data_IF_655927583760
#
_entry.id   IF_655927583760
#
_cell.length_a   1.000
_cell.length_b   1.000
_cell.length_c   1.000
_cell.angle_alpha   90.00
_cell.angle_beta   90.00
_cell.angle_gamma   90.00
#
_symmetry.space_group_name_H-M   'P 1'
#
loop_
_entity.id
_entity.type
_entity.pdbx_description
1 polymer ?
#
# COMPACT_ATOMS: atom_id res chain seq x y z
N UNK A 1 39.96 3.15 63.59
CA UNK A 1 40.53 2.57 62.61
C UNK A 1 40.23 1.34 61.93
N UNK A 2 38.68 1.47 60.61
CA UNK A 2 38.80 0.65 60.33
C UNK A 2 38.43 0.61 59.04
N UNK A 3 39.16 0.06 57.63
CA UNK A 3 39.36 0.59 56.70
C UNK A 3 37.88 -0.06 55.42
N UNK A 4 37.67 1.10 55.12
CA UNK A 4 36.32 0.90 54.18
C UNK A 4 36.89 0.37 52.90
N UNK A 5 36.89 -1.28 52.68
CA UNK A 5 36.89 -1.73 51.22
C UNK A 5 36.04 -0.79 50.57
N UNK A 6 35.99 -0.11 49.46
CA UNK A 6 35.60 -0.27 48.00
C UNK A 6 35.31 -1.09 47.57
N UNK A 7 34.09 -0.97 47.64
CA UNK A 7 33.37 -2.03 46.06
C UNK A 7 34.19 -1.13 44.58
N UNK A 8 34.55 -2.63 43.72
CA UNK A 8 34.93 -1.91 42.30
C UNK A 8 33.57 -1.87 41.48
N UNK A 9 33.40 -0.29 41.15
CA UNK A 9 32.76 0.16 40.08
C UNK A 9 32.35 -0.82 38.71
N UNK A 10 30.91 -1.67 38.89
CA UNK A 10 30.74 -2.59 38.18
C UNK A 10 30.72 -1.32 36.39
N UNK A 11 32.17 -1.44 36.03
CA UNK A 11 31.88 -0.70 34.37
C UNK A 11 31.13 -1.19 33.71
N UNK A 12 29.39 -1.17 33.59
CA UNK A 12 28.33 -0.82 32.43
C UNK A 12 29.14 -2.06 31.27
N UNK A 13 28.80 -3.26 30.99
CA UNK A 13 29.19 -3.79 29.32
C UNK A 13 28.21 -3.16 28.55
N UNK A 14 28.68 -1.98 28.17
CA UNK A 14 28.38 -1.56 27.15
C UNK A 14 28.22 -2.77 25.45
N UNK A 15 27.71 -2.94 25.43
CA UNK A 15 26.87 -3.52 23.91
C UNK A 15 28.29 -3.69 23.00
N UNK A 16 28.77 -4.76 22.42
CA UNK A 16 29.78 -4.51 21.69
C UNK A 16 29.29 -3.90 20.49
N UNK A 17 29.78 -2.81 20.02
CA UNK A 17 29.31 -1.71 18.58
C UNK A 17 29.18 -2.32 17.44
N UNK A 18 29.85 -3.19 17.46
CA UNK A 18 29.47 -4.38 15.73
C UNK A 18 28.18 -5.45 16.26
N UNK A 19 27.88 -5.65 17.42
CA UNK A 19 26.44 -6.65 17.75
C UNK A 19 25.42 -5.47 17.67
N UNK A 20 25.14 -4.48 17.98
CA UNK A 20 24.37 -3.18 18.03
C UNK A 20 24.16 -2.78 16.49
N UNK A 21 25.21 -2.50 15.93
CA UNK A 21 24.85 -2.57 14.22
C UNK A 21 24.69 -3.59 13.83
N UNK A 22 24.52 -5.05 13.94
CA UNK A 22 23.87 -6.24 13.46
C UNK A 22 21.90 -6.12 13.64
N UNK A 23 22.34 -5.89 15.01
CA UNK A 23 20.70 -5.52 15.64
C UNK A 23 19.92 -4.90 14.76
N UNK A 24 20.31 -3.30 14.65
CA UNK A 24 19.50 -2.34 14.28
C UNK A 24 19.64 -2.56 12.38
N UNK A 25 20.34 -3.55 11.93
CA UNK A 25 19.94 -3.86 9.94
C UNK A 25 19.27 -4.99 10.45
N UNK A 26 18.50 -5.53 11.08
CA UNK A 26 17.62 -6.92 11.03
C UNK A 26 16.67 -5.95 11.84
N UNK A 27 16.41 -5.02 12.47
CA UNK A 27 14.77 -4.46 12.77
C UNK A 27 14.69 -3.20 11.87
N UNK A 28 15.78 -3.07 10.63
CA UNK A 28 14.76 -2.35 9.57
C UNK A 28 14.70 -3.91 8.28
N UNK A 29 15.69 -4.58 7.89
CA UNK A 29 15.69 -5.80 7.11
C UNK A 29 14.09 -6.17 7.22
N UNK A 30 13.74 -6.97 8.04
CA UNK A 30 12.47 -8.12 7.96
C UNK A 30 11.42 -6.77 7.58
N UNK A 31 11.44 -5.54 8.21
CA UNK A 31 9.84 -5.30 8.00
C UNK A 31 10.09 -4.54 6.25
N UNK A 32 10.97 -4.01 5.95
CA UNK A 32 10.83 -3.86 4.49
C UNK A 32 11.18 -4.63 3.60
N UNK A 33 11.63 -6.63 3.73
CA UNK A 33 11.54 -7.65 3.16
C UNK A 33 9.48 -8.08 3.07
N UNK A 34 9.34 -8.43 4.08
CA UNK A 34 7.87 -7.72 4.25
C UNK A 34 6.87 -6.52 3.78
N UNK A 35 7.54 -5.42 3.62
CA UNK A 35 6.97 -4.84 2.43
C UNK A 35 7.18 -5.37 1.29
N UNK A 36 8.42 -5.39 0.54
CA UNK A 36 8.24 -5.55 -0.54
C UNK A 36 7.73 -6.94 -1.33
N UNK A 37 7.78 -7.65 -0.62
CA UNK A 37 7.08 -9.38 -0.72
C UNK A 37 5.25 -8.68 -0.70
N UNK A 38 5.01 -7.93 0.11
CA UNK A 38 3.90 -7.25 0.19
C UNK A 38 3.06 -6.72 -0.81
N UNK A 39 3.98 -5.98 -1.39
CA UNK A 39 4.23 -4.72 -2.85
C UNK A 39 3.86 -5.85 -3.89
N UNK A 40 4.81 -6.60 -4.23
CA UNK A 40 5.03 -7.44 -5.12
C UNK A 40 3.47 -8.68 -5.35
N UNK A 41 3.35 -8.93 -3.93
CA UNK A 41 1.93 -9.69 -3.97
C UNK A 41 0.88 -9.11 -4.72
N UNK A 42 0.72 -7.70 -3.99
CA UNK A 42 -0.27 -7.10 -4.50
C UNK A 42 -0.48 -6.70 -6.05
N UNK A 43 0.92 -6.08 -6.41
CA UNK A 43 0.95 -6.00 -8.02
C UNK A 43 0.39 -7.19 -9.10
N UNK A 44 0.87 -8.15 -8.21
CA UNK A 44 0.32 -9.62 -9.60
C UNK A 44 -1.23 -9.67 -9.23
N UNK A 45 -1.60 -9.91 -7.42
CA UNK A 45 -3.36 -10.03 -7.19
C UNK A 45 -3.99 -8.91 -8.37
N UNK A 46 -3.58 -7.40 -8.39
CA UNK A 46 -4.04 -6.51 -9.06
C UNK A 46 -4.42 -6.53 -10.52
N UNK A 47 -3.29 -7.08 -11.00
CA UNK A 47 -3.45 -7.42 -12.50
C UNK A 47 -4.63 -8.62 -12.75
N UNK A 48 -4.67 -9.71 -11.95
CA UNK A 48 -5.58 -10.68 -11.64
C UNK A 48 -7.05 -9.58 -11.61
N UNK A 49 -7.16 -9.24 -10.88
CA UNK A 49 -8.40 -8.51 -10.51
C UNK A 49 -8.61 -7.75 -11.19
N UNK A 50 -8.18 -6.84 -11.93
CA UNK A 50 -8.89 -5.76 -12.97
C UNK A 50 -9.14 -6.48 -14.33
N UNK A 51 -8.10 -7.89 -14.54
CA UNK A 51 -8.37 -7.84 -15.58
C UNK A 51 -9.81 -8.87 -15.19
N UNK A 52 -10.14 -9.97 -14.58
CA UNK A 52 -11.42 -10.28 -14.21
C UNK A 52 -12.50 -9.59 -13.91
N UNK A 53 -12.53 -8.56 -13.09
CA UNK A 53 -13.20 -7.13 -12.74
C UNK A 53 -13.80 -7.13 -14.39
N UNK A 54 -12.77 -6.48 -15.32
CA UNK A 54 -13.28 -6.08 -16.59
C UNK A 54 -14.20 -7.34 -17.24
N UNK A 55 -13.56 -8.41 -17.14
CA UNK A 55 -14.07 -9.32 -17.77
C UNK A 55 -15.90 -9.38 -17.37
N UNK A 56 -15.84 -9.77 -16.34
CA UNK A 56 -16.91 -9.98 -15.49
C UNK A 56 -18.30 -8.46 -16.24
N UNK A 57 -17.43 -7.55 -16.18
CA UNK A 57 -18.40 -5.88 -16.28
C UNK A 57 -18.42 -6.20 -17.78
N UNK A 58 -17.51 -7.05 -18.36
CA UNK A 58 -18.16 -6.93 -20.08
C UNK A 58 -19.42 -7.88 -20.15
N UNK A 59 -19.14 -9.26 -19.34
CA UNK A 59 -20.16 -10.27 -19.32
C UNK A 59 -21.61 -9.43 -19.25
N UNK A 60 -21.47 -9.01 -17.68
CA UNK A 60 -22.56 -8.30 -17.44
C UNK A 60 -23.48 -6.96 -18.57
N UNK A 61 -22.87 -6.50 -19.07
CA UNK A 61 -23.13 -5.11 -20.40
C UNK A 61 -22.89 -5.54 -21.44
N UNK A 62 -22.60 -6.45 -21.91
CA UNK A 62 -22.35 -7.13 -23.22
C UNK A 62 -22.03 -6.36 -24.29
N UNK A 63 -21.83 -4.79 -24.12
CA UNK A 63 -21.21 -3.68 -24.78
C UNK A 63 -19.84 -3.13 -24.15
N UNK A 64 -18.75 -3.24 -25.06
CA UNK A 64 -17.23 -2.99 -24.47
C UNK A 64 -17.42 -1.29 -23.47
N UNK A 65 -18.19 -0.60 -23.95
CA UNK A 65 -18.57 0.88 -23.54
C UNK A 65 -19.12 0.87 -22.32
N UNK A 66 -20.07 -0.13 -21.80
CA UNK A 66 -21.19 -0.01 -20.74
C UNK A 66 -20.21 -0.67 -19.75
N UNK A 67 -19.21 -1.91 -20.01
CA UNK A 67 -18.36 -2.83 -19.06
C UNK A 67 -17.73 -1.67 -18.32
N UNK A 68 -16.77 -0.54 -19.20
CA UNK A 68 -16.07 0.12 -18.51
C UNK A 68 -16.80 1.02 -17.40
N UNK A 69 -17.96 1.42 -17.49
CA UNK A 69 -18.78 1.98 -16.59
C UNK A 69 -19.08 1.00 -15.36
N UNK A 70 -19.63 0.30 -15.96
CA UNK A 70 -19.23 -0.91 -14.35
C UNK A 70 -18.36 -0.85 -13.88
N UNK A 71 -17.60 -1.34 -14.25
CA UNK A 71 -16.30 -1.58 -13.57
C UNK A 71 -15.47 -0.22 -12.84
N UNK A 72 -15.74 0.77 -13.67
CA UNK A 72 -15.43 1.85 -12.87
C UNK A 72 -16.07 2.50 -11.22
N UNK A 73 -17.50 1.91 -11.62
CA UNK A 73 -18.56 2.88 -10.88
C UNK A 73 -17.90 1.50 -9.64
N UNK A 74 -17.67 -0.17 -9.48
CA UNK A 74 -16.91 -0.87 -8.76
C UNK A 74 -16.28 -0.10 -7.77
N UNK A 75 -15.00 0.17 -8.64
CA UNK A 75 -13.73 1.05 -8.14
C UNK A 75 -14.08 2.19 -7.88
N UNK A 76 -14.84 2.93 -7.96
CA UNK A 76 -14.92 4.72 -7.63
C UNK A 76 -14.80 5.12 -6.58
N UNK A 77 -15.01 4.42 -5.27
CA UNK A 77 -14.80 5.12 -3.99
C UNK A 77 -12.92 5.38 -4.26
N UNK A 78 -12.58 4.04 -4.33
CA UNK A 78 -10.72 3.98 -4.68
C UNK A 78 -10.27 5.29 -5.60
N UNK A 79 -10.89 5.19 -6.42
CA UNK A 79 -10.59 6.24 -8.00
C UNK A 79 -10.25 7.85 -7.15
N UNK A 80 -11.85 8.36 -6.39
CA UNK A 80 -12.58 8.95 -5.94
C UNK A 80 -10.84 9.50 -4.95
N UNK A 81 -10.33 8.75 -4.01
CA UNK A 81 -9.32 8.97 -3.34
C UNK A 81 -8.26 9.36 -3.49
N UNK A 82 -7.94 8.18 -4.63
CA UNK A 82 -6.70 8.11 -5.56
C UNK A 82 -5.97 9.56 -5.85
N UNK A 83 -7.35 10.30 -7.29
CA UNK A 83 -7.05 11.15 -7.42
C UNK A 83 -7.18 12.74 -6.37
N UNK A 84 -7.99 12.76 -5.34
CA UNK A 84 -7.96 13.61 -4.69
C UNK A 84 -6.31 13.62 -3.27
N UNK A 85 -5.91 12.34 -3.42
CA UNK A 85 -4.55 12.13 -2.86
C UNK A 85 -3.44 13.12 -4.15
N UNK A 86 -3.83 12.89 -5.32
CA UNK A 86 -3.01 13.68 -6.34
C UNK A 86 -3.12 15.37 -5.72
N UNK A 87 -4.72 15.87 -6.04
CA UNK A 87 -5.15 16.95 -5.97
C UNK A 87 -4.55 17.80 -4.29
N UNK A 88 -4.80 16.70 -3.56
CA UNK A 88 -4.45 17.63 -1.73
C UNK A 88 -2.83 17.66 -2.14
N UNK A 89 -2.01 16.60 -2.43
CA UNK A 89 -0.67 16.57 -2.13
C UNK A 89 0.25 17.73 -3.43
N UNK A 90 -0.30 17.91 -4.38
CA UNK A 90 0.42 18.75 -5.54
C UNK A 90 -0.21 20.21 -4.49
N UNK A 91 -1.45 20.71 -3.83
CA UNK A 91 -2.01 22.01 -3.30
C UNK A 91 -1.28 21.78 -2.38
N UNK A 92 -0.43 21.46 -1.42
CA UNK A 92 0.15 21.36 -0.30
C UNK A 92 1.54 21.56 -0.87
N UNK A 93 2.44 21.16 -1.53
CA UNK A 93 3.20 21.63 -2.15
C UNK A 93 3.23 22.70 -3.53
N UNK A 94 1.81 23.62 -3.55
CA UNK A 94 1.90 24.83 -3.96
C UNK A 94 2.26 24.57 -5.36
N UNK A 95 1.80 23.13 -5.90
CA UNK A 95 1.77 23.52 -7.27
C UNK A 95 0.31 23.97 -7.78
N UNK A 96 0.06 24.03 -9.19
CA UNK A 96 -0.92 24.83 -9.58
C UNK A 96 -1.87 23.57 -9.72
N UNK A 97 -2.79 23.17 -9.67
CA UNK A 97 -3.99 21.94 -10.29
C UNK A 97 -4.37 22.63 -11.20
N UNK A 98 -4.93 21.33 -12.33
CA UNK A 98 -5.94 21.87 -13.22
C UNK A 98 -7.26 21.35 -13.39
N UNK A 99 -7.49 20.38 -14.28
CA UNK A 99 -8.79 20.14 -14.39
C UNK A 99 -8.52 18.14 -13.76
N UNK A 100 -9.67 18.50 -12.84
CA UNK A 100 -9.97 16.82 -12.78
C UNK A 100 -11.31 15.97 -13.31
N UNK A 101 -10.80 15.13 -13.41
CA UNK A 101 -11.91 14.01 -14.08
C UNK A 101 -11.91 12.30 -13.35
N UNK A 102 -13.12 12.39 -13.15
CA UNK A 102 -13.16 10.78 -12.15
C UNK A 102 -14.03 9.85 -13.17
N UNK A 103 -14.24 10.12 -14.58
CA UNK A 103 -15.11 9.19 -15.54
C UNK A 103 -14.23 8.71 -16.52
N UNK A 104 -14.54 7.28 -16.66
CA UNK A 104 -13.25 6.56 -17.28
C UNK A 104 -13.16 7.00 -18.71
N UNK A 105 -11.92 6.80 -19.30
CA UNK A 105 -11.88 7.29 -20.97
C UNK A 105 -11.45 5.95 -21.82
N UNK A 106 -10.89 5.24 -22.65
CA UNK A 106 -10.30 4.97 -23.45
C UNK A 106 -9.12 5.10 -23.90
N UNK A 107 -8.00 5.21 -23.93
CA UNK A 107 -7.02 5.90 -24.41
C UNK A 107 -6.57 5.50 -25.92
N UNK A 108 -5.96 6.21 -27.10
CA UNK A 108 -5.98 5.35 -28.29
C UNK A 108 -4.57 4.97 -28.54
N UNK A 109 -3.86 4.36 -27.12
CA UNK A 109 -2.88 3.15 -26.90
C UNK A 109 -3.64 1.93 -26.62
N UNK A 110 -5.31 1.93 -26.52
CA UNK A 110 -5.85 1.22 -25.86
C UNK A 110 -5.99 0.55 -24.49
N UNK A 111 -5.17 1.91 -23.67
CA UNK A 111 -5.31 1.70 -22.15
C UNK A 111 -6.31 2.26 -21.38
N UNK A 112 -6.86 2.14 -20.30
CA UNK A 112 -8.06 2.33 -19.53
C UNK A 112 -7.53 3.34 -18.56
N UNK A 113 -7.75 4.95 -18.73
CA UNK A 113 -7.75 6.13 -17.84
C UNK A 113 -9.12 5.95 -17.03
N UNK A 114 -8.64 5.47 -15.60
CA UNK A 114 -10.14 5.70 -14.81
C UNK A 114 -10.23 7.04 -14.47
N UNK A 115 -9.36 8.14 -14.12
CA UNK A 115 -9.83 9.06 -13.85
C UNK A 115 -8.44 9.98 -13.98
N UNK A 116 -7.71 11.01 -13.60
CA UNK A 116 -7.18 12.26 -13.94
C UNK A 116 -7.82 13.36 -12.88
N UNK A 117 -6.11 13.90 -12.43
CA UNK A 117 -5.69 15.02 -11.49
C UNK A 117 -4.74 15.79 -12.83
N UNK A 118 -4.62 16.90 -13.65
CA UNK A 118 -3.86 17.65 -14.17
C UNK A 118 -3.07 18.04 -12.93
N UNK A 119 -1.80 19.00 -13.06
CA UNK A 119 -1.39 19.62 -12.51
C UNK A 119 0.16 20.30 -13.30
N UNK A 120 0.52 21.80 -13.34
CA UNK A 120 1.18 22.54 -14.13
C UNK A 120 2.59 21.86 -13.77
N UNK A 121 3.24 21.16 -14.85
CA UNK A 121 4.30 21.00 -15.05
C UNK A 121 5.65 21.81 -15.15
N UNK A 122 5.77 23.17 -14.14
CA UNK A 122 6.54 24.58 -14.54
C UNK A 122 7.62 23.87 -14.00
N UNK A 123 8.63 24.90 -14.02
CA UNK A 123 10.36 24.85 -13.46
C UNK A 123 10.26 24.33 -12.11
N UNK A 124 9.22 24.93 -11.34
CA UNK A 124 9.25 24.75 -9.64
C UNK A 124 8.70 23.23 -9.14
N UNK A 125 8.60 22.50 -10.14
CA UNK A 125 7.71 21.15 -9.65
C UNK A 125 9.01 20.25 -8.91
N UNK A 126 9.83 20.01 -9.92
CA UNK A 126 10.86 19.37 -9.74
C UNK A 126 10.86 17.84 -9.62
N UNK A 127 11.76 17.36 -9.45
CA UNK A 127 11.94 15.53 -9.11
C UNK A 127 11.27 15.14 -7.27
N UNK A 128 11.66 15.92 -6.90
CA UNK A 128 10.95 15.47 -5.29
C UNK A 128 9.40 15.82 -5.55
N UNK A 129 8.76 16.77 -5.61
CA UNK A 129 7.17 17.49 -5.85
C UNK A 129 6.75 16.26 -6.84
N UNK A 130 7.32 15.75 -7.95
CA UNK A 130 6.36 15.29 -8.82
C UNK A 130 6.21 14.11 -8.28
N UNK A 131 7.35 13.26 -7.65
CA UNK A 131 6.75 11.86 -7.13
C UNK A 131 6.50 11.68 -5.79
N UNK A 132 6.55 12.64 -5.05
CA UNK A 132 5.73 13.32 -3.72
C UNK A 132 4.15 13.13 -4.13
N UNK A 133 3.70 13.90 -4.92
CA UNK A 133 2.14 13.74 -5.58
C UNK A 133 2.37 12.21 -6.46
N UNK A 134 2.98 11.94 -7.02
CA UNK A 134 2.63 10.60 -7.74
C UNK A 134 2.79 9.19 -6.41
N UNK A 135 3.23 9.55 -5.62
CA UNK A 135 3.36 8.74 -4.28
C UNK A 135 2.18 9.07 -3.41
N UNK A 136 1.66 10.10 -3.62
CA UNK A 136 0.10 10.60 -2.46
C UNK A 136 -0.60 9.38 -2.26
N UNK A 137 -1.43 8.96 -3.41
CA UNK A 137 -2.18 7.86 -3.42
C UNK A 137 -2.46 6.53 -3.00
N UNK A 138 -0.75 6.42 -2.92
CA UNK A 138 -0.26 4.88 -1.87
C UNK A 138 -0.42 5.23 -0.63
N UNK A 139 0.19 6.56 -0.43
CA UNK A 139 0.35 7.24 1.20
C UNK A 139 -0.95 7.24 2.04
N UNK A 140 -2.10 7.99 1.13
CA UNK A 140 -3.26 7.94 1.61
C UNK A 140 -4.58 6.63 1.38
N UNK A 141 -4.28 5.68 0.41
CA UNK A 141 -4.62 4.26 0.59
C UNK A 141 -4.14 3.50 1.80
N UNK A 142 -2.89 3.51 2.12
CA UNK A 142 -2.23 2.89 3.11
C UNK A 142 -2.76 3.71 4.23
N UNK A 143 -2.99 4.56 4.57
CA UNK A 143 -3.38 5.43 6.11
C UNK A 143 -5.01 4.79 6.09
N UNK A 144 -5.54 4.90 5.04
CA UNK A 144 -7.04 4.36 4.99
C UNK A 144 -7.78 3.29 5.52
N UNK A 145 -6.43 2.31 4.55
CA UNK A 145 -6.56 0.29 4.86
C UNK A 145 -6.20 0.64 6.42
N UNK A 146 -4.82 0.94 7.06
CA UNK A 146 -4.87 1.08 8.29
C UNK A 146 -5.39 1.78 9.63
N UNK A 147 -6.15 2.45 9.07
CA UNK A 147 -7.37 2.74 10.23
C UNK A 147 -8.93 2.64 9.85
N UNK A 148 -9.11 1.59 9.11
CA UNK A 148 -10.49 0.48 8.53
C UNK A 148 -9.70 -0.65 9.62
N UNK A 149 -8.39 -0.93 9.57
CA UNK A 149 -8.09 -2.17 10.24
C UNK A 149 -7.61 -1.68 11.73
N UNK A 150 -7.54 -0.94 12.16
CA UNK A 150 -7.36 -0.61 13.70
C UNK A 150 -8.79 -0.45 14.38
N UNK A 151 -9.84 0.47 13.73
CA UNK A 151 -10.93 0.39 13.64
C UNK A 151 -12.27 -0.13 14.19
N UNK A 152 -12.05 -0.99 12.88
CA UNK A 152 -13.17 -1.77 12.43
C UNK A 152 -12.89 -3.28 12.82
N UNK A 153 -11.67 -3.95 12.55
CA UNK A 153 -11.25 -5.04 12.56
C UNK A 153 -10.04 -5.50 13.62
N UNK A 154 -9.96 -4.57 14.41
CA UNK A 154 -9.01 -4.97 15.87
C UNK A 154 -8.00 -5.40 15.02
N UNK A 155 -7.23 -5.14 14.15
CA UNK A 155 -6.28 -6.07 13.90
C UNK A 155 -5.09 -6.25 14.80
N UNK A 156 -5.22 -4.87 15.87
CA UNK A 156 -4.08 -5.24 16.62
C UNK A 156 -4.51 -6.41 17.94
N UNK A 157 -5.68 -6.75 18.26
CA UNK A 157 -6.68 -7.88 19.03
C UNK A 157 -5.92 -8.81 17.94
N UNK A 158 -6.12 -9.42 17.19
CA UNK A 158 -5.79 -10.57 16.04
C UNK A 158 -4.39 -10.66 16.27
N UNK A 159 -3.54 -9.54 15.92
CA UNK A 159 -2.21 -9.97 15.94
C UNK A 159 -1.63 -10.48 17.80
N UNK A 160 -2.19 -9.95 18.64
CA UNK A 160 -2.12 -10.08 20.03
C UNK A 160 -2.22 -11.72 20.16
N UNK A 161 -3.44 -12.26 19.50
CA UNK A 161 -3.84 -13.16 20.02
C UNK A 161 -2.93 -14.36 19.23
N UNK A 162 -2.36 -13.88 17.99
CA UNK A 162 -1.66 -15.12 17.31
C UNK A 162 -0.51 -14.96 17.72
N UNK A 163 0.00 -14.33 18.89
CA UNK A 163 0.97 -14.27 19.61
C UNK A 163 0.92 -15.24 20.76
N UNK A 164 -0.38 -15.21 21.05
CA UNK A 164 -0.49 -16.41 22.57
C UNK A 164 -0.44 -17.45 22.31
N UNK A 165 -1.02 -17.81 20.99
CA UNK A 165 -1.07 -19.15 20.61
C UNK A 165 -2.08 -19.90 20.66
N UNK A 166 -3.20 -19.31 21.61
CA UNK A 166 -4.02 -19.72 22.02
C UNK A 166 -5.47 -19.66 20.97
N UNK A 167 -6.11 -21.17 20.84
CA UNK A 167 -6.95 -21.21 19.89
C UNK A 167 -8.15 -20.78 19.71
N UNK A 168 -8.52 -20.31 21.20
CA UNK A 168 -9.73 -19.98 22.27
C UNK A 168 -9.42 -18.32 21.84
N UNK A 169 -8.38 -17.62 22.09
CA UNK A 169 -8.27 -16.05 22.17
C UNK A 169 -8.42 -16.08 20.61
N UNK A 170 -7.72 -16.74 19.51
CA UNK A 170 -8.11 -16.30 18.06
C UNK A 170 -9.32 -16.69 17.61
N UNK A 171 -10.17 -17.10 18.23
CA UNK A 171 -11.25 -18.24 17.95
C UNK A 171 -12.02 -16.92 17.70
N UNK A 172 -12.21 -16.30 19.22
CA UNK A 172 -12.77 -14.91 19.87
C UNK A 172 -12.33 -13.73 18.62
N UNK A 173 -11.11 -13.51 18.82
CA UNK A 173 -10.89 -12.41 18.03
C UNK A 173 -11.01 -12.67 16.56
N UNK A 174 -11.62 -13.90 15.86
CA UNK A 174 -12.27 -14.16 14.73
C UNK A 174 -14.15 -13.47 14.50
N UNK A 175 -14.26 -14.51 15.58
CA UNK A 175 -15.87 -14.16 16.36
C UNK A 175 -16.03 -12.30 15.89
N UNK A 176 -15.36 -11.71 16.70
CA UNK A 176 -15.23 -10.54 17.03
C UNK A 176 -15.21 -9.80 15.67
N UNK A 177 -14.01 -9.65 14.88
CA UNK A 177 -14.17 -9.44 13.37
C UNK A 177 -14.92 -9.86 12.46
N UNK A 178 -15.49 -10.92 12.50
CA UNK A 178 -17.07 -11.55 11.70
C UNK A 178 -18.10 -10.78 12.20
N UNK A 179 -18.62 -10.46 13.65
CA UNK A 179 -19.71 -9.50 14.25
C UNK A 179 -19.50 -8.02 14.01
N UNK A 180 -18.67 -7.48 13.34
CA UNK A 180 -18.19 -6.19 12.99
C UNK A 180 -19.26 -5.39 12.32
N UNK A 181 -20.14 -4.66 12.71
CA UNK A 181 -21.31 -3.84 12.27
C UNK A 181 -20.45 -3.47 10.13
N UNK A 182 -21.36 -3.47 9.56
CA UNK A 182 -21.26 -3.39 7.84
C UNK A 182 -20.03 -3.96 8.17
N UNK A 183 -19.54 -4.86 8.15
CA UNK A 183 -17.93 -5.75 7.63
C UNK A 183 -18.17 -5.79 5.90
N UNK A 184 -19.20 -6.08 5.86
CA UNK A 184 -18.74 -5.60 3.97
C UNK A 184 -18.46 -4.97 3.33
N UNK A 185 -19.11 -3.81 3.76
CA UNK A 185 -19.24 -2.23 2.94
C UNK A 185 -17.43 -1.93 3.41
N UNK A 186 -16.92 -2.10 4.42
CA UNK A 186 -14.98 -2.28 4.86
C UNK A 186 -14.37 -2.77 4.32
N UNK A 187 -14.93 -4.24 4.00
CA UNK A 187 -13.98 -5.11 3.49
C UNK A 187 -14.35 -4.50 1.45
N UNK A 188 -15.36 -4.37 1.20
CA UNK A 188 -15.54 -3.35 0.01
C UNK A 188 -15.08 -2.21 -0.15
N UNK A 189 -14.61 -1.04 0.85
CA UNK A 189 -14.20 -0.23 0.48
C UNK A 189 -12.80 -0.72 0.83
N UNK A 190 -12.24 -1.55 1.39
CA UNK A 190 -10.13 -1.79 1.92
C UNK A 190 -10.37 -2.47 0.18
N UNK A 191 -11.37 -3.42 -0.70
CA UNK A 191 -10.70 -3.98 -1.96
C UNK A 191 -10.43 -2.40 -2.83
N UNK A 192 -11.45 -1.62 -2.91
CA UNK A 192 -11.73 -0.65 -4.06
C UNK A 192 -10.58 0.17 -3.40
N UNK A 193 -9.96 0.42 -2.66
CA UNK A 193 -8.89 1.39 -1.90
C UNK A 193 -7.81 0.56 -2.96
N UNK A 194 -7.44 -0.26 -2.22
CA UNK A 194 -6.80 -1.01 -2.51
C UNK A 194 -6.50 -1.36 -3.89
N UNK A 195 -7.24 -1.88 -4.69
CA UNK A 195 -7.19 -1.96 -5.95
C UNK A 195 -6.98 -0.49 -7.24
N UNK A 196 -7.17 0.23 -6.31
CA UNK A 196 -6.74 1.61 -6.81
C UNK A 196 -5.41 2.71 -6.66
N UNK A 197 -5.04 2.06 -5.53
CA UNK A 197 -3.86 3.06 -5.15
C UNK A 197 -2.50 2.49 -5.24
N UNK A 198 -2.26 2.15 -5.67
CA UNK A 198 -1.07 1.79 -6.77
C UNK A 198 -0.76 2.23 -7.66
N UNK A 199 0.60 3.26 -7.69
CA UNK A 199 0.92 4.46 -9.02
C UNK A 199 0.87 3.83 -10.71
N UNK A 200 0.07 3.99 -11.26
CA UNK A 200 0.28 4.42 -12.44
C UNK A 200 1.25 4.71 -13.45
N UNK A 201 1.05 4.47 -14.55
CA UNK A 201 2.52 4.31 -15.39
C UNK A 201 2.98 6.20 -15.48
N UNK A 202 2.02 7.44 -15.17
CA UNK A 202 1.92 8.32 -15.14
C UNK A 202 2.65 8.73 -13.92
N UNK A 203 2.28 7.88 -12.90
CA UNK A 203 2.92 8.86 -11.70
C UNK A 203 4.07 8.09 -11.09
N UNK A 204 4.46 7.53 -11.92
CA UNK A 204 6.17 6.67 -11.59
C UNK A 204 7.01 7.49 -12.23
N UNK A 205 6.67 8.45 -13.23
CA UNK A 205 7.35 9.14 -14.24
C UNK A 205 8.74 9.76 -13.58
N UNK A 206 8.50 11.00 -12.51
CA UNK A 206 9.14 11.14 -11.84
C UNK A 206 10.48 10.44 -10.76
N UNK A 207 9.66 9.13 -10.62
CA UNK A 207 10.68 7.91 -9.34
C UNK A 207 12.10 8.08 -9.85
N UNK A 208 12.11 7.86 -11.03
CA UNK A 208 13.66 7.43 -11.40
C UNK A 208 14.71 8.68 -11.12
N UNK A 209 13.87 9.73 -11.37
CA UNK A 209 15.38 10.86 -10.96
C UNK A 209 14.76 11.58 -9.13
N UNK A 210 13.99 10.98 -8.50
CA UNK A 210 13.56 11.22 -7.45
C UNK A 210 14.42 10.09 -6.33
N UNK A 211 14.74 8.62 -6.71
CA UNK A 211 15.41 8.30 -6.31
C UNK A 211 17.12 7.87 -6.13
N UNK A 212 17.88 9.19 -7.41
CA UNK A 212 18.66 9.22 -8.09
C UNK A 212 19.01 9.86 -7.12
N UNK A 213 18.21 10.79 -6.89
CA UNK A 213 18.75 12.21 -5.42
C UNK A 213 18.77 11.51 -4.43
N UNK A 214 17.57 10.35 -3.92
CA UNK A 214 17.51 9.71 -2.44
C UNK A 214 18.72 8.70 -2.77
N UNK A 215 19.48 8.33 -3.13
CA UNK A 215 20.71 7.33 -3.06
C UNK A 215 21.42 7.96 -2.75
N UNK A 216 22.12 9.87 -3.17
CA UNK A 216 22.84 10.32 -3.38
C UNK A 216 22.31 10.85 -1.41
N UNK A 217 21.68 11.13 -1.16
CA UNK A 217 21.18 11.56 0.22
C UNK A 217 21.43 10.36 1.50
N UNK A 218 21.17 9.28 1.14
CA UNK A 218 21.40 7.96 1.88
C UNK A 218 22.57 7.98 1.55
N UNK A 219 23.58 7.80 0.79
CA UNK A 219 24.87 7.98 0.90
C UNK A 219 25.74 8.59 1.70
N UNK A 220 25.12 10.07 1.56
CA UNK A 220 25.76 10.97 2.41
C UNK A 220 25.67 10.57 3.62
N UNK A 221 24.11 10.38 3.81
CA UNK A 221 24.01 10.11 5.15
C UNK A 221 24.45 9.01 6.14
N UNK A 222 24.74 8.06 5.02
CA UNK A 222 25.33 6.62 6.12
C UNK A 222 26.87 7.13 6.13
N UNK A 223 27.55 7.84 5.00
CA UNK A 223 28.88 8.72 5.23
C UNK A 223 29.10 9.42 6.47
N UNK A 224 28.53 10.44 6.66
CA UNK A 224 28.19 11.24 7.82
C UNK A 224 27.35 10.57 9.25
N UNK A 225 26.73 9.72 9.03
CA UNK A 225 26.01 9.46 10.21
C UNK A 225 26.89 8.20 11.17
N UNK A 226 27.92 7.37 10.07
CA UNK A 226 29.03 6.79 10.53
C UNK A 226 30.21 7.42 11.57
N UNK A 227 29.89 8.77 11.37
CA UNK A 227 30.92 9.40 12.17
C UNK A 227 30.24 10.38 13.40
N UNK A 228 28.74 10.51 13.44
CA UNK A 228 27.87 10.53 14.34
C UNK A 228 26.77 9.99 15.28
N UNK A 229 26.70 9.17 14.78
CA UNK A 229 25.89 7.90 15.33
C UNK A 229 24.38 8.08 14.67
N UNK A 230 24.30 8.83 13.76
CA UNK A 230 22.72 9.60 13.56
C UNK A 230 22.04 7.91 12.59
N UNK A 231 22.53 7.00 12.02
CA UNK A 231 22.28 5.89 12.22
C UNK A 231 21.67 5.24 12.69
N UNK A 232 21.37 5.02 13.97
CA UNK A 232 20.94 4.30 14.59
C UNK A 232 19.06 4.83 15.16
N UNK A 233 19.19 6.13 15.17
CA UNK A 233 18.17 7.06 15.31
C UNK A 233 17.11 7.11 14.41
N UNK A 234 17.97 7.24 13.17
CA UNK A 234 16.71 7.01 12.10
C UNK A 234 16.29 5.74 11.59
N UNK A 235 16.99 4.66 12.04
CA UNK A 235 16.87 3.11 11.65
C UNK A 235 15.47 3.12 12.24
N UNK A 236 14.79 3.17 13.42
CA UNK A 236 13.22 3.32 13.81
C UNK A 236 12.57 3.50 13.39
N UNK A 237 12.66 4.67 12.54
CA UNK A 237 10.73 5.71 12.10
C UNK A 237 11.06 4.72 11.09
N UNK A 238 12.18 4.53 10.09
CA UNK A 238 12.20 3.93 8.84
C UNK A 238 11.57 2.18 9.15
N UNK A 239 11.95 1.64 10.14
CA UNK A 239 11.22 0.47 10.38
C UNK A 239 9.75 0.48 10.43
N UNK A 240 9.39 1.34 11.12
CA UNK A 240 8.40 1.79 12.10
C UNK A 240 7.09 1.77 10.31
N UNK A 241 7.60 2.70 9.45
CA UNK A 241 7.05 3.19 8.36
C UNK A 241 6.87 1.93 7.38
N UNK A 242 8.04 0.63 7.11
CA UNK A 242 8.24 0.04 6.22
C UNK A 242 7.12 -1.53 7.27
N UNK A 243 6.85 -0.94 8.49
CA UNK A 243 6.43 -1.61 8.60
C UNK A 243 4.71 -1.70 8.78
N UNK A 244 4.21 -0.54 8.84
CA UNK A 244 3.12 0.01 8.71
C UNK A 244 2.78 -0.06 7.07
N UNK A 245 3.45 -0.26 6.19
CA UNK A 245 2.99 -0.35 4.79
C UNK A 245 2.79 -2.07 4.46
N UNK A 246 3.72 -2.63 4.84
CA UNK A 246 3.62 -4.04 5.19
C UNK A 246 2.39 -4.40 5.78
N UNK A 247 1.90 -4.05 6.60
CA UNK A 247 1.12 -4.24 7.52
C UNK A 247 -0.44 -4.05 6.82
N UNK A 248 -0.58 -2.86 6.34
CA UNK A 248 -1.71 -2.53 5.16
C UNK A 248 -1.70 -3.38 4.20
N UNK A 249 -0.78 -3.73 3.32
CA UNK A 249 -0.36 -4.29 1.93
C UNK A 249 -0.75 -5.98 2.67
N UNK A 250 -0.33 -6.52 3.15
CA UNK A 250 -0.79 -8.02 3.64
C UNK A 250 -2.72 -8.05 4.28
N UNK A 251 -3.22 -7.04 4.91
CA UNK A 251 -4.62 -6.66 4.92
C UNK A 251 -5.42 -6.68 3.54
N UNK A 252 -4.68 -5.75 3.03
CA UNK A 252 -5.24 -5.55 0.97
C UNK A 252 -4.81 -7.05 0.79
N UNK A 253 -3.89 -7.63 0.46
CA UNK A 253 -4.20 -8.95 0.15
C UNK A 253 -4.76 -9.83 0.92
N UNK A 254 -5.45 -9.93 2.58
CA UNK A 254 -6.16 -11.06 2.45
C UNK A 254 -7.87 -10.82 2.43
N UNK A 255 -7.69 -9.42 2.02
CA UNK A 255 -9.39 -8.74 1.52
C UNK A 255 -8.88 -9.31 -0.39
N UNK A 256 -8.34 -9.00 -0.47
CA UNK A 256 -8.22 -9.44 -2.08
C UNK A 256 -8.17 -10.55 -2.68
N UNK A 257 -7.73 -11.59 -1.80
CA UNK A 257 -7.72 -12.93 -1.83
C UNK A 257 -9.32 -13.74 -1.85
N UNK A 258 -10.00 -12.95 -0.56
CA UNK A 258 -11.55 -13.13 -0.21
C UNK A 258 -12.10 -12.49 -1.82
N UNK A 259 -11.99 -11.74 -2.17
CA UNK A 259 -12.61 -10.94 -3.00
C UNK A 259 -12.04 -11.92 -4.96
N UNK A 260 -10.71 -12.46 -4.86
CA UNK A 260 -11.01 -13.17 -6.24
C UNK A 260 -11.44 -14.44 -6.39
N UNK A 261 -11.89 -14.77 -4.80
CA UNK A 261 -12.81 -16.51 -5.19
C UNK A 261 -13.99 -15.67 -4.92
N UNK A 262 -14.55 -14.40 -4.96
CA UNK A 262 -16.24 -13.87 -5.25
C UNK A 262 -16.04 -13.69 -6.92
N UNK A 263 -15.08 -13.17 -7.11
CA UNK A 263 -14.98 -12.41 -8.86
C UNK A 263 -14.61 -13.78 -9.62
N UNK A 264 -13.76 -15.03 -9.51
CA UNK A 264 -13.88 -15.95 -10.14
C UNK A 264 -15.22 -16.71 -10.04
N UNK A 265 -15.78 -16.67 -8.91
CA UNK A 265 -17.09 -17.57 -9.23
C UNK A 265 -18.19 -16.49 -9.45
N UNK A 266 -18.34 -15.57 -9.57
CA UNK A 266 -19.59 -14.36 -10.68
C UNK A 266 -18.96 -14.38 -11.93
N UNK A 267 -17.88 -14.31 -12.20
CA UNK A 267 -17.22 -14.69 -13.92
C UNK A 267 -17.48 -15.98 -14.13
N UNK A 268 -17.56 -17.23 -13.52
CA UNK A 268 -18.11 -18.35 -14.16
C UNK A 268 -19.75 -18.85 -14.31
N UNK A 269 -20.17 -18.00 -12.88
CA UNK A 269 -21.71 -17.72 -12.99
C UNK A 269 -22.24 -17.17 -14.19
N UNK A 270 -21.48 -16.36 -14.90
CA UNK A 270 -22.14 -14.92 -15.57
C UNK A 270 -21.52 -15.96 -16.90
N UNK A 271 -20.40 -16.25 -17.31
CA UNK A 271 -20.03 -17.27 -18.25
C UNK A 271 -21.09 -18.56 -18.66
N UNK A 272 -21.39 -19.09 -17.62
CA UNK A 272 -22.84 -20.08 -17.76
C UNK A 272 -24.12 -19.15 -18.53
N UNK A 273 -24.79 -18.28 -17.47
CA UNK A 273 -25.62 -17.83 -18.24
C UNK A 273 -25.56 -17.34 -19.78
N UNK A 274 -24.60 -16.74 -19.86
CA UNK A 274 -24.08 -15.99 -21.59
C UNK A 274 -23.60 -17.26 -22.44
N UNK A 275 -23.41 -18.43 -21.86
CA UNK A 275 -23.00 -19.03 -23.12
C UNK A 275 -21.30 -18.69 -23.76
N UNK A 276 -20.81 -17.63 -22.57
CA UNK A 276 -19.36 -16.87 -23.37
C UNK A 276 -18.27 -17.22 -22.44
N UNK A 277 -17.34 -17.27 -22.73
CA UNK A 277 -16.24 -17.32 -21.91
C UNK A 277 -15.20 -15.75 -22.09
N UNK A 278 -14.69 -15.21 -21.34
CA UNK A 278 -13.81 -13.77 -21.56
C UNK A 278 -12.37 -14.44 -21.94
N UNK A 279 -11.90 -13.97 -23.38
CA UNK A 279 -10.44 -14.26 -23.77
C UNK A 279 -9.56 -13.43 -23.31
N UNK A 280 -9.00 -13.67 -22.24
CA UNK A 280 -7.53 -12.31 -21.90
C UNK A 280 -6.36 -12.38 -22.41
N UNK A 281 -6.37 -11.56 -23.39
CA UNK A 281 -5.28 -11.52 -25.07
C UNK A 281 -4.27 -10.67 -23.67
N UNK A 282 -3.20 -11.73 -23.90
CA UNK A 282 -1.48 -10.72 -24.13
C UNK A 282 -1.78 -10.02 -24.77
N UNK A 283 -1.45 -8.57 -24.84
CA UNK A 283 -0.67 -7.78 -25.32
C UNK A 283 0.32 -8.07 -25.53
N UNK A 284 1.24 -8.27 -26.59
CA UNK A 284 2.48 -8.95 -26.96
C UNK A 284 3.34 -7.84 -26.28
#
# INVERSE_FOLDING_TARGET
>A
MAATMGRPLEKGAGIPRKRATWKTMNDLLMPFIWMVIGLVCLILMQRWIHAHLHGISLLLAGRSDWAVIVYAVVLFPGVVLHEASHWVMATLLGVRTGGVSLLPRRQPDGSLQLGYVEYYKGPTLGPLRESLIGAAPLISGTAVILLIGRHVFGVTSLASAMRTGDVAVMTDAVLQLLAAPNILVWLYLIFAVSSAMLPSRSDRHAWPGFLAIMAVVVVAVAWLGNQIGLIDDLARPVAVLFGYLGTAFFIAIAVGLICMVFIALLEWIFGRIRGASVVYGREA
#
